data_IF_105624420098
#
_entry.id   IF_105624420098
#
_cell.length_a   1.000
_cell.length_b   1.000
_cell.length_c   1.000
_cell.angle_alpha   90.00
_cell.angle_beta   90.00
_cell.angle_gamma   90.00
#
_symmetry.space_group_name_H-M   'P 1'
#
loop_
_entity.id
_entity.type
_entity.pdbx_description
1 polymer ?
#
# COMPACT_ATOMS: atom_id res chain seq x y z
N UNK A 1 -15.91 28.17 -21.61
CA UNK A 1 -14.73 28.94 -20.76
C UNK A 1 -13.40 28.20 -21.32
N UNK A 2 -12.40 28.71 -22.06
CA UNK A 2 -11.14 28.07 -22.38
C UNK A 2 -10.27 27.28 -21.14
N UNK A 3 -10.12 26.30 -20.72
CA UNK A 3 -9.31 26.21 -19.46
C UNK A 3 -8.11 26.74 -19.55
N UNK A 4 -7.35 27.45 -18.74
CA UNK A 4 -5.54 27.83 -18.62
C UNK A 4 -4.84 26.63 -18.63
N UNK A 5 -4.18 26.44 -19.30
CA UNK A 5 -3.30 25.56 -19.74
C UNK A 5 -2.10 25.59 -19.65
N UNK A 6 -1.09 25.02 -18.00
CA UNK A 6 0.13 25.56 -17.54
C UNK A 6 1.17 25.22 -18.14
N UNK A 7 1.93 25.77 -18.25
CA UNK A 7 3.87 25.21 -18.47
C UNK A 7 3.96 24.30 -17.50
N UNK A 8 4.88 23.33 -18.33
CA UNK A 8 5.65 22.13 -17.23
C UNK A 8 6.22 22.39 -15.90
N UNK A 9 7.08 23.86 -16.41
CA UNK A 9 7.72 24.34 -15.17
C UNK A 9 6.65 25.13 -14.09
N UNK A 10 5.33 25.41 -14.38
CA UNK A 10 3.99 25.76 -13.50
C UNK A 10 3.62 24.78 -13.04
N UNK A 11 3.82 23.31 -13.27
CA UNK A 11 3.40 22.38 -12.55
C UNK A 11 3.99 21.57 -11.78
N UNK A 12 5.13 21.48 -12.15
CA UNK A 12 6.41 21.02 -11.39
C UNK A 12 6.39 21.41 -9.80
N UNK A 13 5.74 22.53 -9.55
CA UNK A 13 6.08 22.84 -7.86
C UNK A 13 4.46 22.74 -7.44
N UNK A 14 3.81 22.44 -8.37
CA UNK A 14 2.30 21.84 -7.67
C UNK A 14 2.52 20.11 -7.28
N UNK A 15 3.01 19.48 -8.32
CA UNK A 15 3.00 18.02 -8.08
C UNK A 15 3.82 17.83 -7.29
N UNK A 16 5.31 18.56 -6.69
CA UNK A 16 6.30 18.69 -5.67
C UNK A 16 5.29 18.73 -3.77
N UNK A 17 4.36 19.96 -3.91
CA UNK A 17 3.42 19.97 -3.01
C UNK A 17 2.81 19.12 -2.65
N UNK A 18 2.01 18.65 -3.95
CA UNK A 18 1.09 17.19 -3.64
C UNK A 18 1.87 16.22 -2.94
N UNK A 19 3.31 15.77 -3.27
CA UNK A 19 4.15 14.42 -2.72
C UNK A 19 4.22 15.16 -1.50
N UNK A 20 4.87 16.37 -1.05
CA UNK A 20 5.47 16.79 0.33
C UNK A 20 3.71 16.91 1.20
N UNK A 21 2.59 17.30 0.60
CA UNK A 21 1.40 17.36 1.78
C UNK A 21 0.10 16.36 1.87
N UNK A 22 0.84 15.47 1.18
CA UNK A 22 0.38 13.81 0.59
C UNK A 22 -0.31 12.99 1.47
N UNK A 23 -0.40 13.63 2.98
CA UNK A 23 -1.02 12.92 4.22
C UNK A 23 -2.34 12.06 3.92
N UNK A 24 -2.43 11.38 5.02
CA UNK A 24 -3.95 10.83 5.57
C UNK A 24 -4.10 9.46 4.39
N UNK A 25 -3.94 9.10 3.35
CA UNK A 25 -3.57 8.11 3.00
C UNK A 25 -4.16 8.00 1.65
N UNK A 26 -4.84 7.09 0.71
CA UNK A 26 -5.30 7.26 -0.56
C UNK A 26 -6.06 8.08 -0.70
N UNK A 27 -7.04 8.50 0.06
CA UNK A 27 -8.11 9.01 0.65
C UNK A 27 -7.82 10.92 1.12
N UNK A 28 -7.13 11.16 1.87
CA UNK A 28 -6.37 12.41 1.96
C UNK A 28 -5.10 12.63 0.49
N UNK A 29 -5.12 12.24 0.14
CA UNK A 29 -4.24 12.52 -1.49
C UNK A 29 -4.71 12.21 -2.92
N UNK A 30 -5.82 11.60 -3.02
CA UNK A 30 -6.79 12.14 -3.80
C UNK A 30 -7.38 13.14 -3.75
N UNK A 31 -7.86 13.83 -2.63
CA UNK A 31 -8.24 14.49 -2.05
C UNK A 31 -8.00 16.25 -2.69
N UNK A 32 -6.69 15.77 -2.10
CA UNK A 32 -5.28 17.07 -2.27
C UNK A 32 -5.14 17.45 -3.26
N UNK A 33 -5.38 15.78 -4.13
CA UNK A 33 -4.80 16.16 -6.05
C UNK A 33 -6.12 16.98 -6.45
N UNK A 34 -7.43 16.30 -6.13
CA UNK A 34 -8.70 17.41 -6.58
C UNK A 34 -8.46 18.82 -6.51
N UNK A 35 -8.37 19.15 -5.47
CA UNK A 35 -8.42 20.50 -4.88
C UNK A 35 -7.06 21.47 -5.41
N UNK A 36 -6.21 21.10 -5.60
CA UNK A 36 -4.87 21.64 -6.38
C UNK A 36 -4.94 21.62 -7.56
N UNK A 37 -5.80 20.79 -8.75
CA UNK A 37 -5.94 20.46 -9.68
C UNK A 37 -7.36 20.82 -10.48
N UNK A 38 -8.72 20.76 -9.33
CA UNK A 38 -9.71 20.89 -10.15
C UNK A 38 -10.53 22.17 -9.53
N UNK A 39 -9.92 22.39 -8.18
CA UNK A 39 -10.95 23.36 -7.42
C UNK A 39 -9.85 24.70 -7.27
N UNK A 40 -8.81 24.37 -7.17
CA UNK A 40 -7.89 25.55 -6.84
C UNK A 40 -7.57 26.11 -8.61
N UNK A 41 -6.95 25.22 -9.31
CA UNK A 41 -6.29 25.92 -10.47
C UNK A 41 -7.26 25.49 -11.60
N UNK A 42 -8.43 24.82 -11.42
CA UNK A 42 -9.25 24.23 -12.76
C UNK A 42 -8.82 24.03 -13.76
N UNK A 43 -7.69 23.16 -13.90
CA UNK A 43 -6.53 22.71 -15.07
C UNK A 43 -7.22 21.38 -15.67
N UNK A 44 -8.41 20.91 -14.93
CA UNK A 44 -8.91 19.61 -14.81
C UNK A 44 -10.90 19.92 -14.37
N UNK A 45 -11.84 19.46 -14.82
CA UNK A 45 -12.84 19.46 -14.49
C UNK A 45 -13.17 17.94 -13.25
N UNK A 46 -14.62 18.15 -13.02
CA UNK A 46 -14.93 17.08 -11.76
C UNK A 46 -15.27 15.63 -12.55
N UNK A 47 -15.70 16.11 -13.68
CA UNK A 47 -16.26 14.81 -14.55
C UNK A 47 -15.24 14.15 -14.85
N UNK A 48 -14.18 14.88 -15.37
CA UNK A 48 -12.87 14.39 -16.50
C UNK A 48 -11.70 13.45 -14.62
N UNK A 49 -12.19 14.36 -14.08
CA UNK A 49 -11.34 13.91 -12.51
C UNK A 49 -11.62 12.25 -12.36
N UNK A 50 -13.01 12.28 -12.08
CA UNK A 50 -13.86 11.71 -11.72
C UNK A 50 -13.50 10.08 -12.71
N UNK A 51 -13.26 10.53 -14.04
CA UNK A 51 -13.05 9.10 -15.14
C UNK A 51 -11.84 8.49 -14.71
N UNK A 52 -11.04 9.66 -14.91
CA UNK A 52 -9.77 9.51 -14.35
C UNK A 52 -9.45 8.45 -13.36
N UNK A 53 -9.62 8.94 -11.95
CA UNK A 53 -9.87 8.23 -10.89
C UNK A 53 -10.82 7.21 -11.05
N UNK A 54 -11.67 6.48 -11.33
CA UNK A 54 -12.41 5.67 -11.71
C UNK A 54 -11.52 4.31 -12.69
N UNK A 55 -10.28 4.98 -13.68
CA UNK A 55 -9.68 4.15 -14.57
C UNK A 55 -8.48 3.35 -14.09
N UNK A 56 -7.37 4.65 -12.82
CA UNK A 56 -6.81 4.24 -11.62
C UNK A 56 -7.13 2.95 -10.79
N UNK A 57 -8.85 3.12 -10.79
CA UNK A 57 -8.92 2.25 -9.70
C UNK A 57 -9.00 0.00 -10.38
N UNK A 58 -9.17 0.56 -12.02
CA UNK A 58 -9.54 -1.05 -12.41
C UNK A 58 -7.34 -1.53 -12.14
N UNK A 59 -6.59 -0.66 -11.76
CA UNK A 59 -5.43 -0.99 -12.64
C UNK A 59 -4.38 -1.72 -11.31
N UNK A 60 -3.74 -2.25 -11.11
CA UNK A 60 -3.03 -2.63 -9.79
C UNK A 60 -2.11 -1.93 -9.92
N UNK A 61 -1.64 -1.62 -8.45
CA UNK A 61 -0.96 -0.73 -7.96
C UNK A 61 -1.29 0.82 -7.00
N UNK A 62 -0.41 1.77 -6.60
CA UNK A 62 -0.91 2.55 -5.82
C UNK A 62 -2.06 3.72 -6.29
N UNK A 63 -3.28 3.88 -6.01
CA UNK A 63 -4.09 4.58 -7.04
C UNK A 63 -3.61 6.45 -6.80
N UNK A 64 -3.21 6.68 -6.26
CA UNK A 64 -2.83 8.11 -5.74
C UNK A 64 -2.39 8.85 -6.80
N UNK A 65 -0.90 7.89 -6.68
CA UNK A 65 0.30 7.99 -7.46
C UNK A 65 -0.21 7.80 -8.98
N UNK A 66 -1.04 6.80 -9.23
CA UNK A 66 -1.24 6.57 -10.55
C UNK A 66 -2.38 7.69 -10.63
N UNK A 67 -2.93 8.42 -10.36
CA UNK A 67 -3.49 9.69 -10.77
C UNK A 67 -2.86 10.67 -10.64
N UNK A 68 -2.31 11.05 -10.39
CA UNK A 68 -1.26 11.98 -10.23
C UNK A 68 -0.14 11.52 -11.70
N UNK A 69 0.13 10.89 -11.98
CA UNK A 69 1.20 10.57 -13.26
C UNK A 69 -0.21 10.25 -14.28
N UNK A 70 -1.39 9.73 -14.21
CA UNK A 70 -2.55 10.16 -14.95
C UNK A 70 -2.81 11.80 -15.42
N UNK A 71 -2.87 12.86 -14.02
CA UNK A 71 -2.91 14.27 -14.50
C UNK A 71 -1.59 14.84 -14.97
N UNK A 72 -1.07 14.54 -14.51
CA UNK A 72 0.07 14.87 -15.40
C UNK A 72 0.62 14.28 -16.82
N UNK A 73 0.01 13.19 -17.21
CA UNK A 73 -0.19 12.64 -18.58
C UNK A 73 -0.65 13.64 -19.23
N UNK A 74 -1.87 13.91 -18.62
CA UNK A 74 -3.00 14.44 -19.61
C UNK A 74 -2.68 15.89 -19.58
N UNK A 75 -1.85 16.77 -18.48
CA UNK A 75 -1.29 18.12 -19.00
C UNK A 75 -0.06 18.08 -20.17
N UNK A 76 0.36 17.16 -19.84
CA UNK A 76 1.97 17.72 -20.51
C UNK A 76 2.58 16.50 -21.08
N UNK A 77 1.93 15.16 -21.55
CA UNK A 77 2.25 14.13 -22.29
C UNK A 77 3.41 13.45 -21.49
N UNK A 78 3.54 12.78 -21.69
CA UNK A 78 4.86 11.39 -21.18
C UNK A 78 5.95 12.02 -20.07
N UNK A 79 6.31 13.52 -20.45
CA UNK A 79 7.16 14.08 -19.33
C UNK A 79 6.51 14.62 -18.39
N UNK A 80 4.99 15.11 -18.48
CA UNK A 80 4.14 15.55 -17.35
C UNK A 80 3.68 14.30 -16.37
N UNK A 81 3.25 13.12 -16.59
CA UNK A 81 3.51 11.88 -16.09
C UNK A 81 4.53 11.61 -15.33
N UNK A 82 5.64 11.36 -15.84
CA UNK A 82 7.11 11.08 -15.64
C UNK A 82 7.32 12.43 -14.28
N UNK A 83 7.13 13.33 -14.74
CA UNK A 83 7.27 14.54 -13.44
C UNK A 83 6.67 14.28 -11.93
N UNK A 84 4.98 14.18 -12.80
CA UNK A 84 3.94 14.22 -11.29
C UNK A 84 4.16 12.79 -10.48
N UNK A 85 4.34 11.62 -11.50
CA UNK A 85 4.12 10.59 -10.44
C UNK A 85 5.62 9.88 -9.76
N UNK A 86 7.02 10.66 -10.51
CA UNK A 86 7.93 10.52 -9.65
C UNK A 86 8.16 11.98 -8.44
N UNK A 87 7.50 12.89 -8.08
CA UNK A 87 7.50 14.42 -7.45
C UNK A 87 6.39 13.45 -6.37
N UNK A 88 5.69 13.02 -6.88
CA UNK A 88 4.70 12.08 -5.97
C UNK A 88 5.12 11.20 -5.11
N UNK A 89 6.29 10.65 -5.29
CA UNK A 89 6.53 9.54 -4.43
C UNK A 89 7.82 9.80 -3.97
N UNK A 90 9.03 10.91 -4.49
CA UNK A 90 10.33 11.18 -4.41
C UNK A 90 10.36 11.79 -2.65
N UNK A 91 9.67 12.88 -2.48
CA UNK A 91 9.95 13.33 -0.84
C UNK A 91 9.20 12.25 0.18
N UNK A 92 8.29 11.28 0.30
CA UNK A 92 8.09 10.04 0.75
C UNK A 92 9.21 9.11 0.86
N UNK A 93 10.05 9.01 -0.39
CA UNK A 93 11.11 8.18 -0.25
C UNK A 93 12.31 8.67 0.41
N UNK A 94 12.58 9.85 0.24
CA UNK A 94 13.50 10.78 1.24
C UNK A 94 13.06 10.20 2.70
N UNK A 95 11.79 11.12 2.94
CA UNK A 95 11.79 10.78 4.30
C UNK A 95 11.67 9.37 4.83
N UNK A 96 10.94 8.21 4.24
CA UNK A 96 10.77 7.12 4.91
C UNK A 96 12.67 6.11 4.75
N UNK A 97 13.18 6.96 3.98
CA UNK A 97 14.39 6.18 3.98
C UNK A 97 15.48 6.67 5.17
N UNK A 98 15.08 7.86 5.39
CA UNK A 98 15.70 8.57 6.63
C UNK A 98 15.30 8.14 7.98
N UNK A 99 13.94 7.78 8.02
CA UNK A 99 13.43 7.04 9.58
C UNK A 99 13.54 5.56 9.19
N UNK A 100 13.78 4.97 8.11
CA UNK A 100 14.27 3.26 8.00
C UNK A 100 16.02 3.18 9.08
N UNK A 101 16.80 4.59 8.15
CA UNK A 101 18.03 4.61 9.06
C UNK A 101 18.45 5.07 10.31
N UNK A 102 17.38 5.65 10.50
CA UNK A 102 16.81 5.79 12.39
C UNK A 102 16.39 4.98 13.14
N UNK A 103 15.68 4.09 12.30
CA UNK A 103 15.26 3.03 13.02
C UNK A 103 15.97 1.71 13.54
N UNK A 104 17.09 1.39 12.37
CA UNK A 104 17.64 0.74 12.60
C UNK A 104 19.40 1.11 13.36
N UNK A 105 19.67 2.47 13.70
CA UNK A 105 20.18 3.37 14.62
C UNK A 105 19.69 3.23 16.04
N UNK A 106 18.54 3.17 16.44
CA UNK A 106 17.61 3.98 17.46
C UNK A 106 16.73 3.31 17.88
N UNK A 107 16.66 2.07 17.19
CA UNK A 107 14.96 1.74 17.16
C UNK A 107 14.71 0.67 18.60
N UNK A 108 16.38 0.65 19.00
CA UNK A 108 16.65 0.02 20.87
C UNK A 108 17.00 0.71 21.67
N UNK A 109 16.69 2.37 21.33
CA UNK A 109 17.09 3.38 22.52
C UNK A 109 15.55 3.25 23.44
N UNK A 110 15.93 3.31 25.05
CA UNK A 110 15.07 3.81 25.56
C UNK A 110 13.77 4.88 25.29
N UNK A 111 13.46 5.67 24.38
CA UNK A 111 12.50 6.23 23.81
C UNK A 111 12.08 6.03 22.55
N UNK A 112 12.73 5.43 22.19
CA UNK A 112 11.82 4.54 20.80
C UNK A 112 10.75 3.55 21.34
N UNK A 113 11.05 3.00 22.14
CA UNK A 113 9.97 1.83 22.14
C UNK A 113 8.49 2.08 22.48
N UNK A 114 8.25 3.24 23.50
CA UNK A 114 7.15 4.06 23.47
C UNK A 114 6.61 4.73 22.71
N UNK A 115 6.97 5.75 21.95
CA UNK A 115 7.04 5.67 20.66
C UNK A 115 6.54 5.36 19.23
N UNK A 116 7.15 3.97 19.38
CA UNK A 116 6.88 3.05 18.21
C UNK A 116 5.47 2.55 18.69
N UNK A 117 5.57 2.23 20.27
CA UNK A 117 3.68 1.27 20.68
C UNK A 117 2.82 2.27 20.58
N UNK A 118 3.14 3.69 20.95
CA UNK A 118 1.75 4.62 19.89
C UNK A 118 1.58 4.30 18.81
N UNK A 119 2.41 4.68 18.17
CA UNK A 119 2.45 4.88 16.34
C UNK A 119 2.07 3.53 16.16
N UNK A 120 1.97 2.00 16.76
CA UNK A 120 1.57 0.60 16.41
C UNK A 120 0.13 0.50 17.13
N UNK A 121 -0.42 1.47 17.61
CA UNK A 121 -1.66 1.60 18.15
C UNK A 121 -2.44 2.50 17.37
N UNK A 122 -2.10 3.73 16.85
CA UNK A 122 -2.93 3.96 15.37
C UNK A 122 -2.88 3.43 14.28
N UNK A 123 -1.40 2.28 13.97
CA UNK A 123 -2.17 1.65 13.06
C UNK A 123 -2.68 0.63 13.33
N UNK A 124 -3.01 0.03 14.24
CA UNK A 124 -3.96 -1.01 14.00
C UNK A 124 -5.47 -0.35 13.86
N UNK A 125 -5.66 1.05 14.63
CA UNK A 125 -7.10 1.69 14.44
C UNK A 125 -7.09 2.36 12.92
N UNK A 126 -6.22 2.59 12.18
CA UNK A 126 -6.21 2.61 10.89
C UNK A 126 -5.92 1.81 10.13
N UNK A 127 -5.65 0.43 10.24
CA UNK A 127 -6.24 -0.71 9.30
C UNK A 127 -7.49 -1.02 9.68
N UNK A 128 -8.34 -1.14 10.86
CA UNK A 128 -9.46 -1.17 11.00
C UNK A 128 -10.37 0.01 10.59
N UNK A 129 -10.31 0.93 10.33
CA UNK A 129 -10.72 2.24 9.25
C UNK A 129 -10.68 1.92 7.69
N UNK A 130 -9.59 1.27 7.51
CA UNK A 130 -9.43 1.37 5.90
C UNK A 130 -10.32 -0.80 5.70
N UNK A 131 -10.39 -1.38 6.74
CA UNK A 131 -11.43 -2.77 6.21
C UNK A 131 -12.56 -2.48 6.46
N UNK A 132 -12.96 -1.52 7.19
CA UNK A 132 -14.61 -0.66 7.32
C UNK A 132 -14.49 -0.30 5.90
N UNK A 133 -13.99 1.08 5.41
CA UNK A 133 -14.24 2.02 4.44
C UNK A 133 -14.14 0.97 3.16
N UNK A 134 -13.20 0.45 2.93
CA UNK A 134 -13.17 -0.79 1.68
C UNK A 134 -13.76 -1.68 1.69
N UNK A 135 -14.55 -2.50 3.09
CA UNK A 135 -15.52 -3.55 2.87
C UNK A 135 -17.12 -2.95 2.54
N UNK A 136 -17.21 -1.70 2.89
CA UNK A 136 -18.60 -1.00 2.49
C UNK A 136 -18.85 -0.24 1.55
N UNK A 137 -17.61 -0.45 0.43
CA UNK A 137 -17.47 -0.04 -1.44
C UNK A 137 -17.27 -1.23 -1.56
N UNK A 138 -16.95 -2.23 -1.37
CA UNK A 138 -16.54 -3.30 -2.03
C UNK A 138 -17.82 -4.45 -1.83
N UNK A 139 -18.28 -5.25 -0.68
CA UNK A 139 -18.99 -6.03 -0.22
C UNK A 139 -20.62 -5.10 -0.51
N UNK A 140 -21.19 -5.59 -2.23
CA UNK A 140 -21.76 -4.95 -2.74
C UNK A 140 -23.36 -6.01 -2.35
N UNK A 141 -22.80 -7.39 -2.17
CA UNK A 141 -23.79 -8.29 -2.47
C UNK A 141 -23.07 -9.93 -1.91
N UNK A 142 -24.43 -10.65 -1.60
CA UNK A 142 -23.78 -12.06 -0.70
C UNK A 142 -22.43 -12.57 -1.26
N UNK A 143 -22.09 -12.96 -2.29
CA UNK A 143 -21.31 -13.48 -3.12
C UNK A 143 -19.77 -12.80 -2.46
N UNK A 144 -19.66 -11.54 -2.89
CA UNK A 144 -18.51 -10.68 -2.21
C UNK A 144 -18.17 -10.99 -1.16
N UNK A 145 -18.94 -11.04 0.12
CA UNK A 145 -19.32 -11.17 1.29
C UNK A 145 -18.66 -12.51 1.73
N UNK A 146 -19.55 -13.63 0.83
CA UNK A 146 -18.67 -15.28 1.11
C UNK A 146 -17.51 -15.27 0.41
N UNK A 147 -16.72 -14.77 -0.29
CA UNK A 147 -15.02 -14.16 -1.26
C UNK A 147 -14.44 -14.02 0.14
N UNK A 148 -14.88 -12.54 0.74
CA UNK A 148 -14.19 -11.67 1.53
C UNK A 148 -13.81 -13.03 2.59
N UNK A 149 -15.51 -13.66 3.03
CA UNK A 149 -15.23 -14.24 4.49
C UNK A 149 -14.37 -15.50 4.32
N UNK A 150 -14.00 -16.14 3.29
CA UNK A 150 -13.62 -17.52 2.94
C UNK A 150 -11.91 -16.97 2.78
N UNK A 151 -11.83 -15.50 2.39
CA UNK A 151 -10.03 -15.23 1.59
C UNK A 151 -9.59 -15.22 3.46
N UNK A 152 -10.48 -14.41 3.75
CA UNK A 152 -10.29 -14.02 5.66
C UNK A 152 -9.70 -15.42 6.55
N UNK A 153 -10.69 -16.62 5.92
CA UNK A 153 -10.60 -17.70 6.58
C UNK A 153 -9.41 -18.65 6.52
N UNK A 154 -9.33 -18.89 5.10
CA UNK A 154 -8.30 -19.41 4.46
C UNK A 154 -6.80 -18.71 4.97
N UNK A 155 -6.38 -17.34 4.59
CA UNK A 155 -5.61 -16.67 5.03
C UNK A 155 -5.22 -16.98 6.70
N UNK A 156 -6.39 -16.91 7.77
CA UNK A 156 -5.92 -16.58 8.80
C UNK A 156 -5.84 -18.15 9.30
N UNK A 157 -6.55 -19.55 8.42
CA UNK A 157 -6.45 -20.50 9.56
C UNK A 157 -5.36 -21.39 8.38
N UNK A 158 -5.08 -21.03 7.24
CA UNK A 158 -3.98 -22.26 6.13
C UNK A 158 -2.68 -21.52 5.94
N UNK A 159 -1.73 -22.09 5.61
CA UNK A 159 -0.26 -21.41 4.69
C UNK A 159 -0.19 -21.10 3.44
N UNK A 160 -1.98 -21.44 2.80
CA UNK A 160 -1.97 -20.97 1.83
C UNK A 160 -1.21 -19.65 1.47
N UNK A 161 -0.58 -19.22 0.05
CA UNK A 161 -0.13 -18.42 -0.41
C UNK A 161 -0.60 -17.22 -0.95
N UNK A 162 -0.77 -15.99 -0.61
CA UNK A 162 -2.21 -14.95 -1.06
C UNK A 162 -2.47 -15.26 -2.81
N UNK A 163 -1.61 -15.26 -3.56
CA UNK A 163 -1.35 -15.34 -4.38
C UNK A 163 -2.56 -16.32 -5.13
N UNK A 164 -2.71 -17.26 -4.49
CA UNK A 164 -3.91 -18.57 -4.61
C UNK A 164 -5.15 -18.62 -4.19
N UNK A 165 -5.19 -17.10 -3.69
CA UNK A 165 -6.72 -16.72 -2.56
C UNK A 165 -6.76 -16.08 -3.72
N UNK A 166 -6.56 -14.78 -4.20
CA UNK A 166 -6.51 -13.60 -5.41
C UNK A 166 -7.16 -14.33 -6.42
N UNK A 167 -6.21 -15.35 -7.08
CA UNK A 167 -6.77 -16.23 -8.26
C UNK A 167 -7.73 -17.32 -8.13
N UNK A 168 -8.01 -17.61 -6.96
CA UNK A 168 -9.61 -18.33 -6.33
C UNK A 168 -10.50 -16.89 -7.00
N UNK A 169 -10.54 -16.28 -5.64
CA UNK A 169 -11.31 -15.27 -6.26
C UNK A 169 -11.59 -14.61 -7.54
N UNK A 170 -10.90 -14.56 -8.48
CA UNK A 170 -10.92 -14.17 -9.82
C UNK A 170 -11.38 -14.87 -10.46
N UNK A 171 -11.07 -16.13 -10.04
CA UNK A 171 -12.22 -17.28 -10.83
C UNK A 171 -13.65 -17.30 -10.20
N UNK A 172 -14.15 -17.23 -9.23
CA UNK A 172 -14.64 -17.07 -8.73
C UNK A 172 -15.91 -16.45 -9.49
N UNK A 173 -15.31 -14.98 -9.43
CA UNK A 173 -15.66 -13.43 -10.13
C UNK A 173 -16.07 -13.62 -11.86
N UNK A 174 -15.32 -14.55 -12.30
CA UNK A 174 -15.03 -14.80 -13.95
C UNK A 174 -16.17 -16.12 -13.83
N UNK A 175 -16.63 -16.73 -13.19
CA UNK A 175 -17.51 -17.93 -13.45
C UNK A 175 -18.84 -17.47 -13.19
N UNK A 176 -19.25 -16.25 -12.05
CA UNK A 176 -20.27 -15.61 -11.59
C UNK A 176 -20.55 -14.43 -12.62
N UNK A 177 -19.79 -14.04 -12.96
CA UNK A 177 -20.05 -12.79 -14.49
C UNK A 177 -20.91 -13.68 -15.52
N UNK A 178 -22.43 -13.74 -15.37
CA UNK A 178 -23.03 -13.80 -16.15
C UNK A 178 -23.41 -12.58 -17.84
N UNK A 179 -24.10 -13.06 -18.38
CA UNK A 179 -24.60 -12.07 -19.73
C UNK A 179 -25.31 -10.64 -19.12
N UNK A 180 -24.57 -10.35 -18.15
CA UNK A 180 -25.40 -8.34 -17.13
C UNK A 180 -24.48 -7.46 -17.96
N UNK A 181 -25.26 -6.48 -17.93
CA UNK A 181 -24.56 -5.27 -18.42
C UNK A 181 -23.27 -4.80 -17.68
N UNK A 182 -22.12 -4.43 -18.65
CA UNK A 182 -20.90 -3.86 -17.93
C UNK A 182 -21.34 -2.99 -16.90
N UNK A 183 -20.49 -2.13 -16.02
CA UNK A 183 -21.12 -0.71 -15.44
C UNK A 183 -20.31 0.12 -16.64
N UNK A 184 -20.82 1.74 -16.52
CA UNK A 184 -20.64 2.61 -17.11
C UNK A 184 -19.18 3.33 -17.41
N UNK A 185 -18.31 2.59 -18.34
CA UNK A 185 -16.81 2.32 -18.35
C UNK A 185 -16.14 4.30 -18.54
N UNK A 186 -15.44 4.31 -18.02
CA UNK A 186 -14.36 5.81 -18.04
C UNK A 186 -13.94 5.46 -19.71
N UNK A 187 -13.50 6.47 -20.28
CA UNK A 187 -13.00 6.81 -21.62
C UNK A 187 -11.50 6.77 -21.41
N UNK A 188 -10.46 6.08 -21.47
CA UNK A 188 -9.01 6.26 -22.11
C UNK A 188 -9.23 7.24 -22.67
N UNK A 189 -7.58 8.40 -22.43
CA UNK A 189 -7.48 9.30 -23.28
C UNK A 189 -6.98 8.19 -25.12
N UNK A 190 -7.54 9.04 -26.08
CA UNK A 190 -7.38 8.88 -27.10
C UNK A 190 -6.07 8.66 -27.71
N UNK A 191 -4.71 8.91 -27.02
CA UNK A 191 -3.32 8.46 -27.50
C UNK A 191 -2.62 7.87 -26.17
N UNK A 192 -2.64 6.56 -26.21
CA UNK A 192 -2.37 5.52 -25.27
C UNK A 192 -0.46 5.34 -26.21
N UNK A 193 0.11 5.80 -25.48
CA UNK A 193 1.68 4.72 -26.39
C UNK A 193 1.29 4.05 -26.51
N UNK A 194 1.73 3.69 -27.78
CA UNK A 194 2.20 2.36 -29.03
C UNK A 194 2.84 1.69 -28.06
N UNK A 195 2.93 0.04 -28.47
CA UNK A 195 3.78 -1.02 -28.44
C UNK A 195 4.96 -0.76 -27.62
N UNK A 196 5.54 0.06 -28.91
CA UNK A 196 6.90 0.94 -27.96
C UNK A 196 6.94 1.24 -26.75
N UNK A 197 5.88 2.30 -26.05
CA UNK A 197 6.11 2.77 -24.59
C UNK A 197 6.12 1.35 -24.07
N UNK A 198 4.92 0.89 -23.94
CA UNK A 198 4.84 -0.65 -23.72
C UNK A 198 6.20 -0.95 -23.18
N UNK A 199 6.85 -1.21 -24.19
CA UNK A 199 8.07 -2.20 -24.54
C UNK A 199 9.08 -1.48 -22.86
N UNK A 200 9.36 0.13 -23.70
CA UNK A 200 10.32 1.02 -22.87
C UNK A 200 10.29 0.91 -21.40
N UNK A 201 8.69 0.81 -20.61
CA UNK A 201 8.10 0.68 -19.40
C UNK A 201 8.41 -0.55 -19.10
N UNK A 202 8.01 -1.47 -20.06
CA UNK A 202 8.67 -2.80 -19.48
C UNK A 202 9.96 -3.19 -18.96
N UNK A 203 10.65 -2.94 -20.08
CA UNK A 203 11.85 -2.72 -19.81
C UNK A 203 12.89 -1.84 -18.73
N UNK A 204 12.27 -0.57 -18.27
CA UNK A 204 12.71 0.03 -17.45
C UNK A 204 12.38 -0.58 -16.12
N UNK A 205 11.07 -1.04 -16.03
CA UNK A 205 10.71 -1.69 -14.89
C UNK A 205 11.41 -3.03 -14.23
N UNK A 206 11.91 -3.87 -15.24
CA UNK A 206 12.74 -5.63 -15.14
C UNK A 206 13.94 -5.13 -15.33
N UNK A 207 14.66 -4.29 -16.02
CA UNK A 207 16.07 -4.43 -16.07
C UNK A 207 16.91 -4.03 -14.94
N UNK A 208 16.53 -3.45 -13.62
CA UNK A 208 17.06 -3.60 -12.51
C UNK A 208 17.05 -4.93 -11.83
N UNK A 209 15.85 -5.53 -11.84
CA UNK A 209 15.17 -6.84 -11.51
C UNK A 209 16.09 -7.18 -12.27
N UNK A 210 16.50 -7.54 -13.08
CA UNK A 210 17.06 -8.70 -14.13
C UNK A 210 18.83 -8.34 -13.64
N UNK A 211 19.18 -7.50 -13.59
CA UNK A 211 20.37 -6.87 -13.88
C UNK A 211 20.84 -7.40 -11.90
N UNK A 212 20.55 -7.23 -11.28
CA UNK A 212 20.46 -8.05 -9.71
C UNK A 212 20.58 -9.38 -9.93
N UNK A 213 19.43 -9.69 -10.40
CA UNK A 213 19.65 -11.04 -10.66
C UNK A 213 21.08 -12.07 -11.50
N UNK A 214 21.15 -10.98 -12.85
CA UNK A 214 22.26 -11.65 -13.15
C UNK A 214 23.85 -11.85 -12.49
N UNK A 215 24.23 -10.74 -11.97
CA UNK A 215 25.24 -10.26 -10.69
C UNK A 215 25.41 -10.77 -9.69
N UNK A 216 24.10 -10.99 -8.88
CA UNK A 216 24.19 -12.02 -7.52
C UNK A 216 22.47 -12.78 -7.20
N UNK A 217 22.54 -13.69 -8.17
CA UNK A 217 21.19 -14.74 -8.20
C UNK A 217 20.81 -15.05 -6.58
N UNK A 218 19.63 -15.59 -6.70
CA UNK A 218 19.39 -15.60 -4.93
C UNK A 218 19.85 -14.91 -3.56
N UNK A 219 20.34 -13.61 -4.11
CA UNK A 219 20.86 -12.43 -3.14
C UNK A 219 19.60 -12.09 -2.61
N UNK A 220 19.39 -11.64 -1.24
CA UNK A 220 18.07 -10.52 -0.85
C UNK A 220 17.66 -9.61 -1.65
N UNK A 221 18.45 -8.74 -1.91
CA UNK A 221 18.02 -7.73 -3.67
C UNK A 221 17.54 -8.20 -4.26
N UNK A 222 17.77 -9.66 -5.26
CA UNK A 222 16.99 -10.02 -6.27
C UNK A 222 15.99 -10.52 -5.54
N UNK A 223 15.48 -11.23 -4.52
CA UNK A 223 14.57 -11.33 -4.24
C UNK A 223 13.48 -10.63 -3.63
N UNK A 224 14.06 -9.33 -3.40
CA UNK A 224 13.32 -8.21 -3.20
C UNK A 224 12.54 -7.78 -4.07
N UNK A 225 13.30 -7.56 -5.66
CA UNK A 225 12.92 -7.23 -6.75
C UNK A 225 12.10 -8.09 -7.60
N UNK A 226 12.09 -9.12 -7.47
CA UNK A 226 10.78 -9.85 -8.02
C UNK A 226 9.37 -10.05 -6.80
N UNK A 227 9.72 -9.92 -5.85
CA UNK A 227 8.65 -10.06 -4.35
C UNK A 227 7.95 -8.72 -4.81
N UNK A 228 8.57 -7.38 -4.66
CA UNK A 228 8.07 -6.02 -4.92
C UNK A 228 7.30 -5.95 -6.11
N UNK A 229 7.82 -6.17 -6.62
CA UNK A 229 7.74 -6.32 -8.27
C UNK A 229 6.22 -7.40 -8.54
N UNK A 230 6.42 -8.12 -8.27
CA UNK A 230 5.09 -9.46 -8.37
C UNK A 230 3.95 -8.67 -7.44
N UNK A 231 4.09 -8.31 -6.16
CA UNK A 231 3.23 -7.57 -5.63
C UNK A 231 2.85 -6.27 -6.02
N UNK A 232 3.44 -5.20 -6.59
CA UNK A 232 3.01 -4.65 -7.71
C UNK A 232 2.34 -4.93 -8.78
N UNK A 233 2.28 -5.87 -9.53
CA UNK A 233 0.97 -6.72 -10.64
C UNK A 233 0.26 -7.69 -9.96
N UNK A 234 -0.21 -7.58 -9.09
CA UNK A 234 -1.37 -8.35 -8.49
C UNK A 234 -1.96 -7.70 -7.25
N UNK A 235 -1.59 -6.45 -6.81
CA UNK A 235 -1.66 -5.35 -6.54
C UNK A 235 -3.16 -4.90 -6.80
N UNK A 236 -4.46 -5.77 -6.33
CA UNK A 236 -5.36 -5.06 -6.72
C UNK A 236 -6.72 -4.92 -5.11
N UNK A 237 -7.09 -3.52 -5.49
CA UNK A 237 -7.92 -3.19 -3.90
C UNK A 237 -6.82 -2.40 -2.99
N UNK A 238 -5.79 -1.42 -3.66
CA UNK A 238 -5.10 -0.44 -2.83
C UNK A 238 -4.01 -1.26 -1.95
N UNK A 239 -3.48 -0.23 -1.03
CA UNK A 239 -2.33 -0.36 -0.43
C UNK A 239 -2.34 -1.25 0.71
N UNK A 240 -3.75 -1.14 1.41
CA UNK A 240 -3.75 -2.63 2.58
C UNK A 240 -3.73 -3.27 2.23
N UNK A 241 -4.22 -3.93 1.15
CA UNK A 241 -4.11 -5.21 0.24
C UNK A 241 -2.93 -5.94 0.24
N UNK A 242 -1.66 -5.37 -0.37
CA UNK A 242 -0.58 -5.35 -0.62
C UNK A 242 0.34 -5.59 0.80
N UNK A 243 -0.25 -4.70 1.75
CA UNK A 243 1.10 -5.13 3.18
C UNK A 243 0.32 -6.24 3.56
N UNK A 244 -0.55 -6.75 3.28
CA UNK A 244 -1.20 -8.09 4.00
C UNK A 244 0.08 -9.23 2.94
N UNK A 245 -0.25 -9.12 1.41
CA UNK A 245 0.76 -9.75 1.17
C UNK A 245 2.26 -9.63 1.41
N UNK A 246 2.46 -8.38 1.83
CA UNK A 246 4.37 -8.07 2.27
C UNK A 246 4.27 -8.69 3.44
N UNK A 247 3.29 -8.70 4.51
CA UNK A 247 3.48 -9.35 5.45
C UNK A 247 4.03 -10.74 5.61
N UNK A 248 2.53 -11.71 4.82
CA UNK A 248 3.58 -12.99 4.23
C UNK A 248 4.89 -13.12 4.22
N UNK A 249 5.12 -12.75 2.86
CA UNK A 249 6.23 -12.28 2.40
C UNK A 249 7.94 -12.10 3.41
N UNK A 250 7.52 -11.04 3.90
CA UNK A 250 8.57 -10.70 4.68
C UNK A 250 8.80 -11.75 5.81
N UNK A 251 7.40 -12.22 6.49
CA UNK A 251 7.53 -13.47 7.29
C UNK A 251 8.42 -14.64 6.95
N UNK A 252 8.35 -15.20 5.48
CA UNK A 252 8.53 -16.07 4.81
C UNK A 252 10.00 -16.17 4.36
N UNK A 253 10.66 -15.25 4.29
CA UNK A 253 11.90 -14.74 3.77
C UNK A 253 12.97 -14.53 5.10
N UNK A 254 12.40 -14.51 6.37
CA UNK A 254 12.67 -13.56 7.31
C UNK A 254 12.88 -12.11 7.25
N UNK A 255 12.67 -11.17 6.33
CA UNK A 255 13.32 -10.10 6.15
C UNK A 255 12.79 -9.10 7.40
N UNK A 256 11.91 -8.95 7.77
CA UNK A 256 11.36 -8.63 9.50
C UNK A 256 10.16 -9.09 10.33
N UNK A 257 10.91 -8.95 11.49
CA UNK A 257 9.53 -9.63 12.42
C UNK A 257 8.36 -8.45 12.43
N UNK A 258 6.99 -9.33 12.72
CA UNK A 258 6.30 -8.44 13.56
C UNK A 258 5.80 -7.59 13.79
N UNK A 259 6.72 -7.13 14.56
CA UNK A 259 6.73 -6.19 15.75
C UNK A 259 7.58 -5.02 14.67
N UNK A 260 8.29 -5.48 13.79
CA UNK A 260 9.43 -4.69 12.73
C UNK A 260 8.66 -4.13 12.13
N UNK A 261 7.17 -5.39 11.25
CA UNK A 261 6.69 -4.93 10.36
C UNK A 261 5.34 -4.00 10.41
N UNK A 262 4.63 -3.77 11.98
CA UNK A 262 4.49 -2.55 12.63
C UNK A 262 4.66 -1.39 12.89
N UNK A 263 5.95 -1.01 13.37
CA UNK A 263 6.80 -0.03 13.26
C UNK A 263 6.92 0.68 12.27
N UNK A 264 7.02 -0.19 10.87
CA UNK A 264 7.48 0.20 9.89
C UNK A 264 6.22 0.81 9.22
N UNK A 265 5.06 0.52 9.16
CA UNK A 265 3.71 0.76 8.78
C UNK A 265 3.51 2.07 9.51
N UNK A 266 3.69 2.27 10.74
CA UNK A 266 3.19 3.87 11.31
C UNK A 266 4.20 4.38 11.05
N UNK A 267 5.47 4.41 10.66
CA UNK A 267 6.42 5.28 10.24
C UNK A 267 6.34 5.37 8.68
N UNK A 268 5.64 4.81 8.00
CA UNK A 268 4.90 5.00 6.84
C UNK A 268 3.87 6.04 6.41
N UNK A 269 2.85 5.60 7.66
CA UNK A 269 1.74 6.68 7.81
C UNK A 269 1.80 8.44 8.15
N UNK A 270 2.93 8.19 8.89
CA UNK A 270 3.60 9.27 9.05
C UNK A 270 4.24 10.26 7.89
N UNK A 271 4.51 9.28 7.16
CA UNK A 271 5.26 9.80 5.85
C UNK A 271 4.20 10.87 4.85
N UNK A 272 4.87 11.75 4.08
CA UNK A 272 4.32 12.31 3.09
C UNK A 272 4.32 11.44 1.50
N UNK A 273 3.11 11.04 1.12
CA UNK A 273 2.94 10.10 0.23
C UNK A 273 2.21 8.53 0.53
N UNK A 274 2.66 7.88 -0.39
CA UNK A 274 1.46 6.58 -0.70
C UNK A 274 1.91 6.01 0.60
N UNK A 275 0.47 5.17 1.23
CA UNK A 275 1.20 4.30 2.71
C UNK A 275 1.90 2.99 1.83
N UNK A 276 2.21 2.48 0.78
CA UNK A 276 2.88 1.52 -0.05
C UNK A 276 4.34 1.65 0.61
N UNK A 277 5.03 3.36 0.92
CA UNK A 277 6.26 3.43 1.02
C UNK A 277 6.69 2.18 2.35
N UNK A 278 5.77 2.22 3.25
CA UNK A 278 6.30 0.87 3.46
C UNK A 278 6.98 -0.49 3.67
N UNK A 279 7.00 -0.75 2.15
CA UNK A 279 7.96 -1.27 1.31
C UNK A 279 8.93 -1.49 1.26
N UNK A 280 9.53 -0.08 1.36
CA UNK A 280 10.87 0.58 1.51
C UNK A 280 11.49 0.53 2.53
N UNK A 281 10.85 0.54 3.59
CA UNK A 281 11.68 0.16 5.38
C UNK A 281 11.52 -1.24 5.57
N UNK A 282 10.70 -2.41 4.78
CA UNK A 282 10.75 -3.77 4.86
C UNK A 282 12.01 -3.96 4.09
N UNK A 283 12.07 -3.29 3.23
CA UNK A 283 13.44 -3.40 1.61
C UNK A 283 14.62 -3.11 2.24
N UNK A 284 14.44 -1.79 2.94
CA UNK A 284 15.14 -1.43 3.93
C UNK A 284 16.31 -2.39 5.04
N UNK A 285 15.19 -2.33 6.19
CA UNK A 285 15.15 -3.32 7.65
C UNK A 285 15.74 -4.68 6.86
N UNK A 286 15.54 -5.13 5.77
CA UNK A 286 15.37 -7.17 5.41
C UNK A 286 16.78 -6.82 4.72
N UNK A 287 17.21 -6.06 4.13
CA UNK A 287 18.82 -6.14 3.29
C UNK A 287 19.79 -5.64 4.28
N UNK A 288 19.37 -4.73 5.17
CA UNK A 288 20.41 -3.96 6.10
C UNK A 288 20.72 -5.93 7.00
N UNK A 289 19.79 -6.24 7.46
CA UNK A 289 20.05 -7.40 8.38
C UNK A 289 20.03 -9.00 7.88
N UNK A 290 19.84 -9.03 6.70
CA UNK A 290 20.48 -9.88 5.96
C UNK A 290 22.16 -9.70 5.62
N UNK A 291 22.61 -8.14 5.42
CA UNK A 291 24.25 -8.34 4.82
C UNK A 291 24.93 -8.72 5.73
N UNK A 292 26.10 -8.78 5.16
CA UNK A 292 27.70 -8.79 5.73
C UNK A 292 28.08 -7.16 6.53
N UNK A 293 28.43 -6.68 7.84
CA UNK A 293 28.38 -5.75 8.58
C UNK A 293 29.22 -4.74 7.42
N UNK A 294 30.19 -5.23 6.86
CA UNK A 294 31.03 -4.08 6.40
C UNK A 294 30.07 -3.59 4.97
N UNK A 295 28.79 -3.90 3.92
CA UNK A 295 27.70 -3.64 3.12
C UNK A 295 26.34 -3.34 3.59
N UNK A 296 26.14 -3.33 4.52
CA UNK A 296 24.92 -3.37 5.45
C UNK A 296 24.02 -1.94 5.06
N UNK A 297 24.90 -1.00 5.93
CA UNK A 297 24.49 0.43 4.87
C UNK A 297 23.78 0.59 3.88
N UNK A 298 25.05 -0.21 2.90
CA UNK A 298 24.64 0.08 1.38
C UNK A 298 23.67 -1.07 1.00
N UNK A 299 23.55 -2.21 1.01
CA UNK A 299 22.87 -2.87 0.68
C UNK A 299 20.93 -2.39 1.49
N UNK A 300 21.06 -2.20 2.61
CA UNK A 300 20.19 -1.32 3.15
C UNK A 300 19.55 -0.37 1.96
N UNK A 301 20.37 0.49 2.02
CA UNK A 301 19.71 1.55 0.67
C UNK A 301 19.41 1.49 -0.51
N UNK A 302 19.79 -0.21 -1.20
CA UNK A 302 19.36 -0.46 -2.16
C UNK A 302 18.19 -1.43 -2.28
N UNK A 303 17.95 -1.91 -0.93
CA UNK A 303 16.75 -2.82 -0.49
C UNK A 303 16.02 -1.76 -0.56
N UNK A 304 15.58 -0.62 0.08
CA UNK A 304 14.69 -0.04 0.12
C UNK A 304 14.43 0.82 -1.54
N UNK A 305 15.51 1.49 -2.05
CA UNK A 305 15.27 1.86 -3.55
C UNK A 305 14.59 0.64 -4.31
N UNK A 306 15.27 -0.56 -4.59
CA UNK A 306 14.35 -1.50 -5.02
C UNK A 306 13.20 -2.17 -4.78
N UNK A 307 12.57 -1.61 -3.47
CA UNK A 307 11.74 -1.83 -3.31
C UNK A 307 10.44 -0.48 -3.86
N UNK A 308 10.87 0.55 -3.63
CA UNK A 308 10.67 1.69 -4.17
C UNK A 308 10.36 1.46 -5.54
N UNK A 309 11.49 1.05 -6.50
CA UNK A 309 11.11 1.29 -7.84
C UNK A 309 10.97 0.05 -8.30
N UNK A 310 10.59 -1.19 -7.85
CA UNK A 310 9.77 -2.07 -8.20
C UNK A 310 8.42 -2.44 -8.00
N UNK A 311 8.22 -1.40 -6.81
CA UNK A 311 6.87 -0.98 -6.49
C UNK A 311 5.61 0.14 -7.29
N UNK A 312 6.43 1.15 -7.98
CA UNK A 312 6.00 1.91 -8.42
C UNK A 312 6.26 2.12 -10.09
N UNK A 313 7.37 1.63 -10.39
CA UNK A 313 7.74 1.35 -11.84
C UNK A 313 6.42 0.71 -12.81
N UNK A 314 6.12 -0.09 -12.11
CA UNK A 314 5.23 -0.23 -13.01
C UNK A 314 3.60 0.10 -13.46
N UNK A 315 3.06 1.30 -12.56
CA UNK A 315 2.51 2.15 -12.81
C UNK A 315 2.27 2.94 -13.99
N UNK A 316 3.63 3.37 -14.24
CA UNK A 316 3.91 3.98 -15.73
C UNK A 316 3.65 3.48 -16.87
N UNK A 317 3.75 1.97 -16.80
CA UNK A 317 3.26 0.76 -17.86
C UNK A 317 1.79 0.87 -17.58
N UNK A 318 1.52 0.61 -16.82
CA UNK A 318 -0.42 0.79 -16.29
C UNK A 318 -0.88 2.26 -17.16
N UNK A 319 -0.17 3.39 -17.04
CA UNK A 319 -1.09 4.16 -17.11
C UNK A 319 -0.43 5.38 -18.73
N UNK A 320 0.69 4.54 -18.94
CA UNK A 320 0.95 5.26 -20.22
C UNK A 320 0.31 4.44 -21.89
N UNK A 321 0.44 2.72 -20.93
CA UNK A 321 0.20 1.62 -22.23
C UNK A 321 -1.21 0.86 -22.04
N UNK A 322 -1.36 0.90 -20.87
CA UNK A 322 -2.38 0.13 -19.83
C UNK A 322 -3.97 0.73 -20.31
N UNK A 323 -3.84 1.21 -20.66
CA UNK A 323 -5.42 2.35 -21.04
C UNK A 323 -6.03 1.42 -21.73
N UNK A 324 -5.89 0.91 -22.94
CA UNK A 324 -6.93 -0.24 -23.75
C UNK A 324 -7.35 -1.08 -23.44
N UNK A 325 -6.46 -1.92 -22.81
CA UNK A 325 -6.41 -3.24 -21.91
C UNK A 325 -7.76 -3.24 -20.76
N UNK A 326 -7.34 -2.65 -20.12
CA UNK A 326 -8.56 -2.40 -18.67
C UNK A 326 -10.15 -1.94 -18.94
N UNK A 327 -9.30 -0.79 -20.01
CA UNK A 327 -10.98 -0.37 -20.54
C UNK A 327 -11.85 -1.28 -21.52
N UNK A 328 -11.38 -2.25 -21.97
CA UNK A 328 -11.99 -3.53 -23.02
C UNK A 328 -12.04 -4.97 -21.85
N UNK A 329 -11.67 -4.74 -20.34
CA UNK A 329 -12.13 -5.85 -19.39
C UNK A 329 -12.90 -5.00 -18.59
N UNK A 330 -12.85 -3.87 -18.36
CA UNK A 330 -14.07 -3.22 -17.43
C UNK A 330 -15.45 -3.34 -18.60
N UNK A 331 -15.74 -3.29 -19.56
CA UNK A 331 -16.86 -3.62 -20.65
C UNK A 331 -17.17 -4.95 -20.23
N UNK A 332 -16.42 -5.99 -20.34
CA UNK A 332 -16.67 -7.50 -20.55
C UNK A 332 -17.28 -7.59 -18.99
N UNK A 333 -18.39 -8.10 -18.70
CA UNK A 333 -19.20 -8.73 -17.29
C UNK A 333 -18.29 -9.86 -16.59
N UNK A 334 -17.87 -10.53 -17.21
CA UNK A 334 -16.53 -11.59 -16.74
C UNK A 334 -15.27 -11.13 -16.31
N UNK A 335 -14.60 -9.90 -16.84
CA UNK A 335 -13.76 -9.53 -16.13
C UNK A 335 -13.86 -8.66 -15.03
N UNK A 336 -14.73 -7.75 -15.59
CA UNK A 336 -15.27 -6.75 -14.38
C UNK A 336 -15.72 -7.75 -12.98
N UNK A 337 -16.67 -8.39 -13.31
CA UNK A 337 -16.81 -9.68 -11.78
C UNK A 337 -15.84 -9.86 -11.55
N UNK A 338 -14.75 -10.70 -12.31
CA UNK A 338 -13.54 -11.20 -11.17
C UNK A 338 -12.90 -10.22 -10.54
N UNK A 339 -12.87 -8.91 -11.10
CA UNK A 339 -11.49 -7.86 -10.13
C UNK A 339 -12.54 -7.46 -9.19
N UNK A 340 -13.67 -7.45 -9.24
CA UNK A 340 -14.75 -6.97 -8.05
C UNK A 340 -14.84 -8.27 -7.06
N UNK A 341 -14.54 -9.37 -7.59
CA UNK A 341 -14.31 -10.48 -6.26
C UNK A 341 -12.68 -10.93 -5.76
N UNK A 342 -11.75 -10.65 -6.41
CA UNK A 342 -10.45 -9.75 -6.04
C UNK A 342 -10.38 -8.65 -5.33
N UNK A 343 -11.32 -7.87 -5.08
CA UNK A 343 -11.40 -6.88 -4.50
C UNK A 343 -11.89 -6.93 -3.29
N UNK A 344 -12.77 -7.69 -3.46
CA UNK A 344 -13.57 -8.68 -1.86
C UNK A 344 -13.29 -9.31 -1.45
N UNK A 345 -11.97 -10.32 -2.18
CA UNK A 345 -10.72 -11.33 -1.25
C UNK A 345 -9.70 -10.51 -0.46
N UNK A 346 -9.74 -9.13 -1.58
CA UNK A 346 -8.91 -8.20 -0.60
C UNK A 346 -9.12 -7.35 0.84
N UNK A 347 -10.22 -7.67 0.78
CA UNK A 347 -10.66 -7.44 2.35
C UNK A 347 -11.14 -8.24 3.62
N UNK A 348 -11.18 -9.12 2.69
CA UNK A 348 -10.99 -10.40 3.99
C UNK A 348 -9.54 -10.75 4.20
N UNK A 349 -8.62 -10.57 3.04
CA UNK A 349 -7.37 -10.24 3.44
C UNK A 349 -6.49 -9.28 4.49
N UNK A 350 -7.16 -8.05 4.29
CA UNK A 350 -7.07 -7.06 5.26
C UNK A 350 -7.57 -7.75 6.60
N UNK A 351 -8.85 -7.84 6.38
CA UNK A 351 -9.05 -8.68 8.16
C UNK A 351 -8.32 -9.44 8.83
N UNK A 352 -7.72 -10.50 7.87
CA UNK A 352 -6.59 -10.96 8.51
C UNK A 352 -5.10 -10.19 9.00
N UNK A 353 -5.11 -9.69 8.35
CA UNK A 353 -4.19 -8.48 9.12
C UNK A 353 -4.28 -8.34 10.09
N UNK A 354 -5.22 -7.06 9.98
CA UNK A 354 -5.86 -6.63 11.30
C UNK A 354 -5.79 -7.57 12.15
N UNK A 355 -6.07 -8.99 12.57
CA UNK A 355 -6.53 -9.60 13.32
C UNK A 355 -4.64 -10.08 13.82
N UNK A 356 -4.01 -10.20 12.67
CA UNK A 356 -2.48 -10.68 13.17
C UNK A 356 -1.67 -9.49 13.98
N UNK A 357 -2.18 -8.38 13.33
CA UNK A 357 -1.50 -7.39 13.95
C UNK A 357 -2.09 -6.72 15.45
N UNK A 358 -3.07 -7.35 15.44
CA UNK A 358 -3.82 -7.30 17.39
C UNK A 358 -3.39 -8.27 17.87
N UNK A 359 -2.92 -9.40 17.81
CA UNK A 359 -2.31 -10.42 18.33
C UNK A 359 -1.27 -9.78 18.72
N UNK A 360 -0.64 -9.74 17.60
CA UNK A 360 0.86 -9.37 17.89
C UNK A 360 1.22 -8.22 18.84
N UNK A 361 0.32 -7.24 19.17
CA UNK A 361 0.36 -5.84 19.71
C UNK A 361 0.08 -6.00 20.77
N UNK A 362 -1.20 -6.90 21.40
CA UNK A 362 -1.71 -6.80 22.45
C UNK A 362 -1.35 -8.02 23.11
N UNK A 363 -0.92 -8.81 23.00
CA UNK A 363 -0.07 -10.13 23.79
C UNK A 363 1.26 -10.18 23.64
N UNK A 364 2.15 -10.30 24.19
CA UNK A 364 3.23 -10.93 24.43
C UNK A 364 4.04 -11.76 23.73
N UNK A 365 2.67 -12.89 24.20
CA UNK A 365 3.29 -14.47 23.82
C UNK A 365 2.22 -14.88 23.50
N UNK A 366 2.28 -15.91 22.25
CA UNK A 366 1.31 -16.68 21.33
C UNK A 366 1.87 -17.41 21.09
N UNK A 367 1.20 -18.88 20.42
CA UNK A 367 1.73 -20.08 19.83
C UNK A 367 1.32 -20.16 18.01
N UNK A 368 1.92 -20.69 17.52
CA UNK A 368 0.97 -21.40 16.02
C UNK A 368 1.05 -22.50 16.13
N UNK A 369 -0.64 -22.75 16.03
CA UNK A 369 -0.67 -23.99 16.27
C UNK A 369 -0.86 -24.64 15.37
N UNK A 370 -0.28 -26.30 14.56
CA UNK A 370 -0.93 -26.33 13.20
C UNK A 370 -0.03 -27.73 13.00
N UNK A 371 -1.16 -27.81 11.95
CA UNK A 371 -0.69 -29.53 11.20
C UNK A 371 -0.73 -29.69 9.91
N UNK A 372 0.24 -29.83 8.85
CA UNK A 372 -0.08 -29.56 7.86
C UNK A 372 -0.08 -28.20 6.81
N UNK A 373 -1.15 -27.94 6.24
CA UNK A 373 -1.78 -26.79 5.60
C UNK A 373 -2.38 -25.71 6.53
N UNK A 374 -2.91 -26.76 7.59
CA UNK A 374 -3.72 -25.99 9.09
C UNK A 374 -2.82 -25.04 9.83
N UNK A 375 -2.90 -23.82 10.02
CA UNK A 375 -2.24 -23.10 11.14
C UNK A 375 -3.37 -22.32 11.97
N UNK A 376 -3.42 -21.89 12.79
CA UNK A 376 -3.67 -21.04 13.81
C UNK A 376 -3.00 -20.63 14.95
N UNK A 377 -3.03 -19.29 14.90
CA UNK A 377 -2.46 -18.32 15.60
C UNK A 377 -3.48 -17.93 17.15
N UNK A 378 -2.65 -18.66 18.59
CA UNK A 378 -3.79 -18.52 19.75
C UNK A 378 -2.61 -17.86 20.20
N UNK A 379 -3.31 -16.50 20.73
CA UNK A 379 -2.88 -16.53 21.79
C UNK A 379 -2.61 -16.22 22.96
N UNK A 380 -1.04 -16.25 24.03
CA UNK A 380 -1.54 -16.34 25.82
C UNK A 380 -2.48 -15.39 26.01
N UNK A 381 -3.44 -15.80 26.82
CA UNK A 381 -4.23 -14.99 26.85
C UNK A 381 -3.71 -14.31 28.43
N UNK A 382 -2.64 -15.00 29.08
CA UNK A 382 -2.11 -14.53 30.47
C UNK A 382 -1.33 -13.38 30.00
N UNK A 383 -0.63 -13.52 29.01
CA UNK A 383 0.43 -12.16 28.22
C UNK A 383 -0.13 -10.68 27.55
N UNK A 384 -1.41 -10.63 27.81
CA UNK A 384 -1.89 -9.43 27.75
C UNK A 384 -1.07 -7.85 28.08
N UNK A 385 -1.12 -7.21 27.29
CA UNK A 385 -0.22 -5.69 26.96
C UNK A 385 -1.01 -5.03 27.58
N UNK A 386 -1.16 -4.30 29.09
CA UNK A 386 -2.58 -3.14 29.28
C UNK A 386 -2.20 -2.23 28.31
N UNK A 387 -1.05 -1.97 28.83
CA UNK A 387 -0.83 -0.54 27.80
C UNK A 387 -1.22 0.06 26.48
N UNK A 388 -0.96 -1.77 25.55
CA UNK A 388 -1.08 -1.48 24.36
C UNK A 388 -2.77 -1.29 24.22
N UNK A 389 -3.31 -2.00 24.93
CA UNK A 389 -5.00 -2.55 24.89
C UNK A 389 -5.70 -1.04 24.80
N UNK A 390 -4.79 0.18 26.08
CA UNK A 390 -5.58 1.25 26.60
C UNK A 390 -4.85 2.28 25.42
N UNK A 391 -4.06 2.21 24.59
CA UNK A 391 -3.79 2.93 23.49
C UNK A 391 -4.61 2.70 21.98
N UNK A 392 -4.76 1.30 22.02
CA UNK A 392 -5.47 0.67 20.58
C UNK A 392 -6.67 0.86 20.91
N UNK A 393 -7.32 1.00 22.44
CA UNK A 393 -8.53 1.61 22.95
C UNK A 393 -8.88 3.19 22.60
N UNK A 394 -7.80 3.73 22.84
CA UNK A 394 -7.54 5.02 22.33
C UNK A 394 -7.80 5.85 21.37
N UNK A 395 -7.21 5.44 20.43
CA UNK A 395 -6.63 4.83 18.60
C UNK A 395 -7.66 4.99 18.14
N UNK A 396 -8.80 3.98 18.44
CA UNK A 396 -10.39 3.31 18.12
C UNK A 396 -11.45 4.57 18.58
N UNK A 397 -11.36 5.13 19.52
CA UNK A 397 -12.08 6.29 19.95
C UNK A 397 -11.52 7.78 19.40
N UNK A 398 -10.33 7.80 19.30
CA UNK A 398 -10.25 9.11 18.26
C UNK A 398 -10.47 9.29 17.41
N UNK A 399 -10.30 8.35 16.63
CA UNK A 399 -10.57 7.55 15.29
C UNK A 399 -12.27 7.40 14.96
N UNK A 400 -12.92 6.79 15.54
CA UNK A 400 -14.55 6.47 15.12
C UNK A 400 -15.29 7.41 15.95
N UNK A 401 -15.44 7.69 17.28
CA UNK A 401 -15.90 8.38 18.24
C UNK A 401 -15.73 10.20 17.89
N UNK A 402 -14.35 10.64 18.30
CA UNK A 402 -14.04 11.80 17.73
C UNK A 402 -14.47 12.47 16.47
N UNK A 403 -13.73 11.30 15.33
CA UNK A 403 -13.34 11.37 14.29
C UNK A 403 -11.87 12.42 14.22
N UNK A 404 -11.16 12.03 14.54
CA UNK A 404 -9.86 13.38 14.77
C UNK A 404 -9.21 12.62 13.62
N UNK A 405 -8.81 13.71 12.89
CA UNK A 405 -7.41 13.61 11.39
C UNK A 405 -6.64 12.75 12.13
N UNK A 406 -6.12 11.44 11.25
CA UNK A 406 -4.99 10.72 11.16
C UNK A 406 -3.80 11.50 12.11
N UNK A 407 -3.33 12.65 11.93
CA UNK A 407 -1.74 12.86 12.10
C UNK A 407 -2.47 13.70 13.50
N UNK A 408 -3.26 13.67 14.13
CA UNK A 408 -3.56 14.34 15.23
C UNK A 408 -3.89 12.83 16.15
N UNK A 409 -4.47 11.73 15.47
CA UNK A 409 -4.87 10.68 16.42
C UNK A 409 -3.15 9.88 16.62
N UNK A 410 -2.42 10.13 15.43
CA UNK A 410 -1.01 9.32 16.04
C UNK A 410 -0.35 10.27 16.73
N UNK A 411 -0.54 11.57 16.55
CA UNK A 411 0.57 12.49 17.83
C UNK A 411 -0.22 11.87 19.25
N UNK A 412 -1.43 12.14 19.13
CA UNK A 412 -2.07 11.67 20.76
C UNK A 412 -1.71 10.44 21.23
N UNK A 413 -1.68 9.09 20.34
CA UNK A 413 -1.17 7.94 20.79
C UNK A 413 0.23 7.94 20.91
N UNK A 414 1.04 8.58 20.31
CA UNK A 414 2.11 8.68 20.89
C UNK A 414 2.57 9.15 21.91
N UNK A 415 2.00 10.47 22.13
CA UNK A 415 1.99 11.40 23.56
C UNK A 415 1.64 10.33 24.83
N UNK A 416 0.51 10.29 24.23
CA UNK A 416 0.46 8.94 25.59
C UNK A 416 1.02 7.99 26.30
N UNK A 417 1.63 7.10 24.87
CA UNK A 417 2.48 5.78 25.05
C UNK A 417 3.64 6.79 25.73
N UNK A 418 4.11 7.69 25.58
CA UNK A 418 5.65 8.32 26.07
C UNK A 418 5.21 8.84 27.64
N UNK A 419 3.80 9.39 27.95
CA UNK A 419 3.63 9.65 29.47
C UNK A 419 3.35 8.79 30.58
N UNK A 420 3.00 7.38 29.67
CA UNK A 420 2.77 5.84 30.37
C UNK A 420 4.17 5.39 30.73
N UNK A 421 5.01 5.25 29.87
CA UNK A 421 6.76 5.40 30.29
C UNK A 421 6.85 6.10 31.65
N UNK A 422 6.68 7.26 31.14
CA UNK A 422 7.40 8.27 32.31
C UNK A 422 6.81 8.03 33.41
N UNK A 423 5.49 7.59 33.88
CA UNK A 423 4.73 7.01 34.71
C UNK A 423 4.68 5.78 35.09
N UNK A 424 5.36 4.94 34.37
CA UNK A 424 5.95 3.76 34.55
C UNK A 424 4.79 2.64 34.78
N UNK A 425 3.82 3.23 34.22
CA UNK A 425 2.35 2.29 33.73
C UNK A 425 2.53 1.20 32.38
N UNK A 426 3.54 1.06 31.54
CA UNK A 426 3.72 0.73 30.32
C UNK A 426 3.90 -1.07 30.03
#
# INVERSE_FOLDING_TARGET
>A
MTRPSPTLAQALPVWLKVGVLGFGGPAGQIALLHREVVEVRRWIDDAEFARALSFCMLLPGPEAQQLATWLGWRLHGIRGGLAAGLLFVLPGLVVILGLSALYVVHGRSAWAGPVLLGLKAAVVALVVQALIRIGQKTLKDRAAIAVAAGAFALMAFTTLPFPLVVLAAGLVGWFLGGKGEAAPTPVAPARTGGARVALVCLAAWLAPIALVWGIAPGSTLAWMGLTFGGLAAISFGGAYAALAYLGQAAAGFGWVSASQMLDGLGLAETTPGPLVLVFVFVGFVGAFQAAPAESAWLLAVLGGLMAAWATFAPSFLWIFAGGPLFERWGRRPRPARALAMVSAAAVGVIGQLALWFAIHLLFRSGDTLGSGMLRVMVPDLGSVHAGAFGLVALALGLTFVLRLPMLLMIAATVITAVLLQVIGLN
#
